data_IF_695295251170
#
_entry.id   IF_695295251170
#
_cell.length_a   1.000
_cell.length_b   1.000
_cell.length_c   1.000
_cell.angle_alpha   90.00
_cell.angle_beta   90.00
_cell.angle_gamma   90.00
#
_symmetry.space_group_name_H-M   'P 1'
#
loop_
_entity.id
_entity.type
_entity.pdbx_description
1 polymer ?
#
# COMPACT_ATOMS: atom_id res chain seq x y z
N UNK A 1 -12.20 12.79 16.90
CA UNK A 1 -10.76 14.12 17.46
C UNK A 1 -9.84 13.92 16.59
N UNK A 2 -9.48 15.32 15.65
CA UNK A 2 -8.41 15.92 15.44
C UNK A 2 -7.14 16.09 16.73
N UNK A 3 -6.12 15.64 15.65
CA UNK A 3 -4.70 15.76 16.63
C UNK A 3 -4.18 16.36 15.97
N UNK A 4 -2.48 17.01 16.44
CA UNK A 4 -1.52 17.62 15.87
C UNK A 4 -0.08 17.41 17.09
N UNK A 5 0.72 17.08 16.30
CA UNK A 5 2.45 16.89 17.00
C UNK A 5 2.73 18.64 17.67
N UNK A 6 3.54 18.78 18.15
CA UNK A 6 4.51 20.04 18.57
C UNK A 6 5.44 20.77 17.55
N UNK A 7 5.38 19.62 16.68
CA UNK A 7 6.24 19.98 15.58
C UNK A 7 5.72 20.86 14.69
N UNK A 8 4.11 20.56 14.61
CA UNK A 8 3.38 21.50 13.67
C UNK A 8 3.13 22.77 14.04
N UNK A 9 3.48 23.65 14.92
CA UNK A 9 3.91 24.92 16.05
C UNK A 9 5.34 25.79 15.95
N UNK A 10 5.51 26.55 14.84
CA UNK A 10 6.88 27.00 14.81
C UNK A 10 7.30 27.55 15.44
N UNK A 11 6.41 28.35 16.74
CA UNK A 11 6.80 28.97 17.94
C UNK A 11 6.31 27.98 19.45
N UNK A 12 6.31 27.26 19.23
CA UNK A 12 6.12 26.07 20.06
C UNK A 12 4.38 25.79 20.15
N UNK A 13 3.71 24.63 20.90
CA UNK A 13 2.28 24.56 21.52
C UNK A 13 1.94 25.81 21.97
N UNK A 14 0.59 25.72 21.80
CA UNK A 14 0.04 27.21 23.12
C UNK A 14 0.19 26.16 24.26
N UNK A 15 -0.26 26.96 25.44
CA UNK A 15 -0.54 26.07 26.90
C UNK A 15 -1.74 25.97 26.65
N UNK A 16 -1.82 24.53 26.95
CA UNK A 16 -3.42 23.70 27.12
C UNK A 16 -3.85 24.32 28.28
N UNK A 17 -5.09 24.65 28.02
CA UNK A 17 -6.27 24.78 28.69
C UNK A 17 -7.11 23.84 29.54
N UNK A 18 -6.75 22.43 28.32
CA UNK A 18 -8.20 21.69 28.90
C UNK A 18 -7.51 20.05 28.70
N UNK A 19 -7.83 19.17 29.37
CA UNK A 19 -7.22 17.51 29.01
C UNK A 19 -8.15 16.76 28.50
N UNK A 20 -8.35 16.13 27.00
CA UNK A 20 -9.53 15.01 26.89
C UNK A 20 -9.03 13.83 26.89
N UNK A 21 -9.71 12.69 27.39
CA UNK A 21 -9.52 11.36 27.22
C UNK A 21 -10.02 10.91 25.66
N UNK A 22 -9.17 10.08 24.99
CA UNK A 22 -8.99 9.94 23.74
C UNK A 22 -9.52 8.44 24.21
N UNK A 23 -10.03 7.52 23.22
CA UNK A 23 -10.23 5.94 23.19
C UNK A 23 -8.86 5.64 22.16
N UNK A 24 -8.08 4.64 22.55
CA UNK A 24 -7.28 4.04 21.37
C UNK A 24 -7.89 2.74 20.29
N UNK A 25 -7.54 2.99 19.13
CA UNK A 25 -7.73 1.66 18.36
C UNK A 25 -7.23 0.48 18.57
N UNK A 26 -6.34 -0.04 19.42
CA UNK A 26 -5.81 -0.64 19.92
C UNK A 26 -6.83 -1.53 21.47
N UNK A 27 -7.58 -0.63 22.07
CA UNK A 27 -8.15 -0.93 23.32
C UNK A 27 -7.26 0.43 24.48
N UNK A 28 -8.62 1.04 24.86
CA UNK A 28 -7.80 1.38 26.43
C UNK A 28 -8.25 3.51 25.97
N UNK A 29 -7.44 3.89 26.83
CA UNK A 29 -7.76 5.20 26.48
C UNK A 29 -6.01 5.81 26.75
N UNK A 30 -6.56 7.22 25.70
CA UNK A 30 -4.69 8.45 26.43
C UNK A 30 -5.48 9.61 27.00
N UNK A 31 -4.82 10.47 27.52
CA UNK A 31 -5.12 11.39 27.85
C UNK A 31 -4.18 12.62 27.26
N UNK A 32 -4.92 13.47 26.58
CA UNK A 32 -4.57 14.12 25.64
C UNK A 32 -4.34 15.46 26.11
N UNK A 33 -3.56 16.70 26.27
CA UNK A 33 -3.59 18.36 26.37
C UNK A 33 -4.66 18.87 25.03
N UNK A 34 -5.12 19.43 25.08
CA UNK A 34 -5.96 20.27 24.29
C UNK A 34 -5.37 21.83 24.05
N UNK A 35 -5.20 22.01 22.79
CA UNK A 35 -5.02 22.84 22.63
C UNK A 35 -5.28 23.18 21.12
N UNK A 36 -5.80 25.37 21.06
CA UNK A 36 -6.07 25.47 19.71
C UNK A 36 -4.93 25.54 18.49
N UNK A 37 -5.55 25.04 17.24
CA UNK A 37 -4.77 25.23 16.05
C UNK A 37 -5.23 26.26 14.90
N UNK A 38 -4.84 27.30 15.03
CA UNK A 38 -5.55 28.62 13.95
C UNK A 38 -4.94 27.96 12.63
N UNK A 39 -5.53 28.62 11.94
CA UNK A 39 -5.22 28.31 10.07
C UNK A 39 -4.60 27.24 9.31
N UNK A 40 -5.35 26.59 10.34
CA UNK A 40 -4.86 24.68 9.45
C UNK A 40 -5.18 25.04 7.96
N UNK A 41 -4.29 24.52 6.71
CA UNK A 41 -5.11 24.49 5.64
C UNK A 41 -3.74 22.84 5.30
N UNK A 42 -4.66 22.02 4.23
CA UNK A 42 -4.05 20.96 4.11
C UNK A 42 -4.15 21.40 2.24
N UNK A 43 -3.11 21.34 2.08
CA UNK A 43 -2.93 21.72 0.22
C UNK A 43 -3.90 22.95 -0.19
N UNK A 44 -4.43 23.12 -0.91
CA UNK A 44 -5.46 24.18 -1.32
C UNK A 44 -6.51 23.87 0.35
N UNK A 45 -7.66 23.22 0.49
CA UNK A 45 -8.17 23.51 1.39
C UNK A 45 -8.34 24.34 2.72
N UNK A 46 -8.76 25.34 2.99
CA UNK A 46 -9.32 26.12 4.06
C UNK A 46 -9.96 25.09 5.40
N UNK A 47 -9.37 24.68 6.35
CA UNK A 47 -9.67 23.70 7.98
C UNK A 47 -10.42 24.60 8.43
N UNK A 48 -9.67 25.56 9.03
CA UNK A 48 -10.25 26.54 9.56
C UNK A 48 -9.64 26.44 11.25
N UNK A 49 -10.03 27.03 12.11
CA UNK A 49 -9.56 26.70 13.39
C UNK A 49 -9.95 25.60 14.09
N UNK A 50 -9.14 25.00 14.62
CA UNK A 50 -9.31 23.33 15.48
C UNK A 50 -9.06 23.49 17.03
N UNK A 51 -9.84 22.84 17.24
CA UNK A 51 -9.31 22.60 18.93
C UNK A 51 -8.73 20.92 18.55
N UNK A 52 -7.71 20.71 18.46
CA UNK A 52 -6.83 19.44 18.40
C UNK A 52 -6.21 19.06 19.76
N UNK A 53 -5.74 17.57 19.69
CA UNK A 53 -4.88 16.64 20.91
C UNK A 53 -3.27 17.24 20.44
N UNK A 54 -3.08 17.39 21.23
CA UNK A 54 -1.36 17.29 21.28
C UNK A 54 -0.82 16.05 21.15
N UNK A 55 -0.17 15.26 20.24
CA UNK A 55 0.13 14.06 20.16
C UNK A 55 1.79 13.96 20.58
N UNK A 56 2.44 12.78 21.08
CA UNK A 56 3.59 13.00 21.24
C UNK A 56 4.70 12.61 19.80
N UNK A 57 3.88 13.07 18.85
CA UNK A 57 4.91 12.38 17.52
C UNK A 57 6.06 13.57 17.50
N UNK A 58 6.93 13.11 16.76
CA UNK A 58 7.98 13.84 16.15
C UNK A 58 7.54 13.99 14.59
N UNK A 59 8.00 15.48 14.35
CA UNK A 59 8.10 16.46 13.35
C UNK A 59 6.45 17.09 13.19
N UNK A 60 6.31 17.37 12.56
CA UNK A 60 4.72 17.66 11.79
C UNK A 60 4.34 17.11 11.56
N UNK A 61 2.87 16.55 12.29
CA UNK A 61 2.09 15.13 12.06
C UNK A 61 0.56 15.78 12.42
N UNK A 62 -0.29 15.79 12.05
CA UNK A 62 -1.54 15.96 11.72
C UNK A 62 -2.81 14.88 11.49
N UNK A 63 -3.18 14.66 12.36
CA UNK A 63 -4.40 13.63 12.02
C UNK A 63 -5.68 14.43 12.39
N UNK A 64 -6.80 14.28 11.56
CA UNK A 64 -8.23 14.88 11.12
C UNK A 64 -9.12 13.77 11.53
N UNK A 65 -9.56 13.97 12.09
CA UNK A 65 -10.68 13.92 13.15
C UNK A 65 -12.31 13.38 11.98
N UNK A 66 -13.25 13.05 11.83
CA UNK A 66 -14.51 12.98 11.17
C UNK A 66 -15.24 14.03 11.23
N UNK A 67 -15.41 14.63 12.25
CA UNK A 67 -15.60 16.23 12.74
C UNK A 67 -15.24 17.12 11.34
N UNK A 68 -14.03 17.35 11.10
CA UNK A 68 -13.35 18.38 10.14
C UNK A 68 -13.14 17.72 9.08
N UNK A 69 -13.54 16.12 8.78
CA UNK A 69 -13.38 15.37 7.16
C UNK A 69 -15.00 15.47 7.07
N UNK A 70 -15.84 15.62 7.95
CA UNK A 70 -17.34 15.74 7.40
C UNK A 70 -17.60 15.84 6.16
N UNK A 71 -17.47 17.14 5.37
CA UNK A 71 -18.05 17.61 4.60
C UNK A 71 -16.83 17.19 3.27
N UNK A 72 -16.09 16.28 3.33
CA UNK A 72 -15.25 16.10 2.60
C UNK A 72 -15.28 14.40 1.85
N UNK A 73 -15.02 14.05 1.31
CA UNK A 73 -14.39 12.68 0.28
C UNK A 73 -12.93 12.99 0.16
N UNK A 74 -12.21 12.17 0.65
CA UNK A 74 -10.43 11.88 0.43
C UNK A 74 -10.63 11.18 -0.49
N UNK A 75 -9.81 11.55 -1.93
CA UNK A 75 -9.39 10.80 -3.12
C UNK A 75 -7.97 10.45 -2.23
N UNK A 76 -7.66 8.79 -2.69
CA UNK A 76 -5.94 8.83 -2.58
C UNK A 76 -5.62 8.16 -3.55
N UNK A 77 -4.40 8.69 -4.38
CA UNK A 77 -4.06 8.03 -5.41
C UNK A 77 -2.44 7.48 -5.04
N UNK A 78 -2.47 6.39 -4.73
CA UNK A 78 -0.96 5.83 -4.41
C UNK A 78 0.05 5.76 -5.09
N UNK A 79 -0.32 5.85 -7.21
CA UNK A 79 0.55 6.05 -7.68
C UNK A 79 1.03 7.45 -8.25
N UNK A 80 0.10 7.96 -7.67
CA UNK A 80 0.66 9.59 -8.22
C UNK A 80 1.20 10.56 -6.79
N UNK A 81 0.83 9.90 -5.43
CA UNK A 81 1.64 9.78 -4.45
C UNK A 81 0.43 11.45 -3.88
N UNK A 82 -1.11 11.33 -4.86
CA UNK A 82 -1.85 12.57 -4.31
C UNK A 82 -2.78 12.53 -3.35
N UNK A 83 -3.46 13.50 -2.63
CA UNK A 83 -4.76 13.31 -2.10
C UNK A 83 -5.47 14.23 -2.45
N UNK A 84 -6.78 14.39 -2.50
CA UNK A 84 -7.79 15.33 -3.52
C UNK A 84 -8.85 15.30 -1.92
N UNK A 85 -9.05 16.68 -2.41
CA UNK A 85 -10.63 17.22 -1.31
C UNK A 85 -11.51 16.93 -2.40
N UNK A 86 -12.61 16.17 -2.12
CA UNK A 86 -13.96 16.48 -3.16
C UNK A 86 -14.82 16.69 -1.77
N UNK A 87 -16.49 16.92 -2.60
CA UNK A 87 -17.36 17.24 -1.65
C UNK A 87 -18.38 15.94 -1.26
N UNK A 88 -18.16 15.71 0.08
CA UNK A 88 -18.89 14.06 0.38
C UNK A 88 -20.69 14.56 -0.50
N UNK A 89 -20.83 13.11 -0.48
CA UNK A 89 -22.42 12.84 -1.22
C UNK A 89 -22.69 11.94 -0.82
N UNK A 90 -23.91 11.40 -0.08
CA UNK A 90 -24.70 10.14 0.32
C UNK A 90 -24.02 8.79 -0.53
N UNK A 91 -23.89 7.95 0.47
CA UNK A 91 -23.85 6.30 -0.18
C UNK A 91 -24.47 6.15 -1.74
N UNK A 92 -26.48 6.72 -1.87
CA UNK A 92 -26.79 6.10 -3.18
C UNK A 92 -25.33 6.64 -3.64
N UNK A 93 -25.34 8.24 -4.24
CA UNK A 93 -24.23 8.96 -5.15
C UNK A 93 -23.24 7.98 -5.73
N UNK A 94 -22.73 7.19 -4.75
CA UNK A 94 -21.81 6.32 -4.96
C UNK A 94 -22.05 4.75 -5.94
N UNK A 95 -23.06 4.18 -5.35
CA UNK A 95 -23.85 3.13 -6.11
C UNK A 95 -24.35 3.06 -7.26
N UNK A 96 -25.06 4.56 -7.50
CA UNK A 96 -25.92 4.89 -8.94
C UNK A 96 -24.67 5.46 -10.18
N UNK A 97 -23.41 5.83 -9.62
CA UNK A 97 -22.64 6.12 -10.34
C UNK A 97 -22.32 5.43 -11.34
N UNK A 98 -22.08 6.00 -13.07
CA UNK A 98 -21.85 5.23 -14.04
C UNK A 98 -20.74 4.32 -14.10
N UNK A 99 -20.36 3.16 -14.31
CA UNK A 99 -19.41 2.05 -14.32
C UNK A 99 -18.23 2.85 -15.62
N UNK A 100 -17.24 2.79 -15.19
CA UNK A 100 -16.11 3.30 -16.17
C UNK A 100 -15.92 2.45 -17.14
N UNK A 101 -15.65 1.80 -18.11
CA UNK A 101 -15.37 0.91 -19.04
C UNK A 101 -13.50 0.50 -19.02
N UNK A 102 -12.80 -0.33 -18.51
CA UNK A 102 -11.96 -0.98 -18.18
C UNK A 102 -11.61 -0.40 -16.63
N UNK A 103 -12.46 -0.25 -15.85
CA UNK A 103 -11.87 -0.41 -14.58
C UNK A 103 -12.76 -1.16 -13.62
N UNK A 104 -12.37 -1.93 -12.17
CA UNK A 104 -12.88 -2.88 -11.32
C UNK A 104 -13.15 -1.66 -10.26
N UNK A 105 -14.39 -1.69 -9.87
CA UNK A 105 -15.05 -0.74 -8.90
C UNK A 105 -15.71 -1.26 -7.84
N UNK A 106 -15.31 -0.99 -6.68
CA UNK A 106 -16.05 -1.62 -5.50
C UNK A 106 -16.65 -0.63 -4.75
N UNK A 107 -17.75 -0.52 -4.04
CA UNK A 107 -18.63 0.18 -2.90
C UNK A 107 -18.50 -0.10 -1.88
N UNK A 108 -18.04 0.25 -1.01
CA UNK A 108 -17.76 -0.37 0.67
C UNK A 108 -18.96 0.30 1.45
N UNK A 109 -18.87 -0.16 2.44
CA UNK A 109 -19.52 0.34 3.44
C UNK A 109 -18.02 0.77 4.75
N UNK A 110 -17.87 1.60 5.33
CA UNK A 110 -17.39 2.55 6.07
C UNK A 110 -18.49 2.60 7.53
N UNK A 111 -18.22 1.44 8.33
CA UNK A 111 -18.99 1.47 9.45
C UNK A 111 -18.00 2.08 10.10
N UNK A 112 -18.97 2.68 11.90
CA UNK A 112 -18.10 3.29 12.76
C UNK A 112 -18.35 2.32 14.40
N UNK A 113 -17.16 2.43 14.88
CA UNK A 113 -16.68 2.09 16.06
C UNK A 113 -17.79 2.95 17.22
N UNK A 114 -18.55 2.28 18.06
CA UNK A 114 -19.40 3.33 18.65
C UNK A 114 -19.13 4.34 20.09
N UNK A 115 -17.68 4.11 20.16
CA UNK A 115 -16.77 4.50 21.50
C UNK A 115 -16.58 5.81 20.72
N UNK A 116 -15.54 5.54 19.71
CA UNK A 116 -14.33 6.37 19.10
C UNK A 116 -14.73 6.91 17.77
N UNK A 117 -15.30 6.74 17.15
CA UNK A 117 -15.79 7.15 15.50
C UNK A 117 -14.76 6.49 14.96
N UNK A 118 -14.25 5.36 15.14
CA UNK A 118 -12.78 4.82 13.86
C UNK A 118 -13.62 4.23 12.97
N UNK A 119 -13.15 4.60 11.49
CA UNK A 119 -13.89 3.99 10.50
C UNK A 119 -13.61 2.85 10.46
N UNK A 120 -14.74 1.92 10.27
CA UNK A 120 -14.40 0.67 10.44
C UNK A 120 -15.11 -0.28 8.97
N UNK A 121 -14.52 -1.23 8.33
CA UNK A 121 -14.42 -1.93 7.39
C UNK A 121 -14.56 -3.53 7.23
N UNK A 122 -15.13 -4.07 6.75
CA UNK A 122 -15.46 -5.69 6.66
C UNK A 122 -14.29 -6.36 5.64
N UNK A 123 -13.44 -7.00 6.79
CA UNK A 123 -12.21 -8.12 6.26
C UNK A 123 -12.42 -8.93 6.15
N UNK A 124 -11.91 -10.01 5.79
CA UNK A 124 -11.92 -11.41 5.41
C UNK A 124 -10.39 -11.85 4.82
N UNK A 125 -9.82 -12.43 6.09
CA UNK A 125 -8.56 -12.67 6.02
C UNK A 125 -8.09 -14.30 5.89
N UNK A 126 -7.73 -14.56 4.78
CA UNK A 126 -7.40 -16.41 4.50
C UNK A 126 -5.86 -16.56 5.12
N UNK A 127 -5.28 -17.69 5.56
CA UNK A 127 -4.37 -18.57 5.96
C UNK A 127 -4.37 -19.77 5.76
N UNK A 128 -3.96 -20.53 4.25
CA UNK A 128 -4.39 -22.14 4.13
C UNK A 128 -6.00 -22.40 4.31
N UNK A 129 -6.40 -23.32 5.06
CA UNK A 129 -7.64 -23.64 5.60
C UNK A 129 -8.49 -22.50 6.81
N UNK A 130 -7.90 -21.91 7.15
CA UNK A 130 -8.09 -20.91 7.93
C UNK A 130 -8.68 -19.65 7.48
N UNK A 131 -9.86 -19.10 7.44
CA UNK A 131 -10.57 -17.89 7.59
C UNK A 131 -10.61 -16.80 9.00
N UNK A 132 -11.01 -15.85 8.88
CA UNK A 132 -10.86 -14.81 9.82
C UNK A 132 -12.14 -13.66 9.26
N UNK A 133 -13.03 -13.53 9.56
CA UNK A 133 -13.51 -12.73 8.93
C UNK A 133 -14.15 -11.62 10.19
N UNK A 134 -14.23 -10.19 10.10
CA UNK A 134 -14.53 -9.30 11.29
C UNK A 134 -14.59 -7.45 10.43
N UNK A 135 -14.59 -6.79 11.94
CA UNK A 135 -14.37 -5.32 11.44
C UNK A 135 -12.87 -5.36 11.58
N UNK A 136 -12.25 -4.03 10.96
CA UNK A 136 -10.63 -3.95 10.99
C UNK A 136 -11.17 -2.02 11.18
N UNK A 137 -9.97 -2.00 11.62
CA UNK A 137 -9.87 0.36 12.08
C UNK A 137 -9.47 0.26 10.65
N UNK A 138 -9.78 1.39 9.74
CA UNK A 138 -9.09 1.69 8.99
C UNK A 138 -7.98 2.38 8.74
N UNK A 139 -6.89 1.96 8.90
CA UNK A 139 -5.83 2.89 8.90
C UNK A 139 -4.98 4.02 7.71
N UNK A 140 -4.85 4.58 7.46
CA UNK A 140 -4.63 5.67 6.38
C UNK A 140 -2.95 5.69 6.52
N UNK A 141 -2.45 5.99 8.24
CA UNK A 141 -1.14 6.29 8.08
C UNK A 141 -0.08 5.11 7.90
N UNK A 142 -0.35 3.93 8.60
CA UNK A 142 0.50 2.86 9.29
C UNK A 142 0.98 2.02 7.83
N UNK A 143 2.26 1.90 7.29
CA UNK A 143 2.21 1.07 6.17
C UNK A 143 1.99 -0.29 5.91
N UNK A 144 1.51 -0.97 7.45
CA UNK A 144 0.92 -2.41 6.98
C UNK A 144 0.17 -2.91 8.01
N UNK A 145 -0.81 -3.59 7.10
CA UNK A 145 -1.91 -4.64 8.69
C UNK A 145 -1.67 -5.18 9.59
N UNK A 146 -2.14 -4.56 10.77
CA UNK A 146 -1.79 -5.59 11.81
C UNK A 146 -3.46 -6.25 12.24
N UNK A 147 -2.65 -7.11 12.56
CA UNK A 147 -4.03 -8.23 13.25
C UNK A 147 -3.61 -8.50 14.58
N UNK A 148 -4.32 -8.32 15.39
CA UNK A 148 -4.89 -8.78 16.65
C UNK A 148 -4.28 -9.77 17.25
N UNK A 149 -3.60 -9.96 18.06
CA UNK A 149 -2.90 -11.49 18.22
C UNK A 149 -3.49 -12.80 18.96
N UNK A 150 -4.49 -12.26 19.78
CA UNK A 150 -5.57 -12.84 20.52
C UNK A 150 -6.78 -13.56 19.34
N UNK A 151 -6.95 -12.74 18.18
CA UNK A 151 -8.25 -13.07 17.50
C UNK A 151 -7.01 -13.69 16.42
N UNK A 152 -5.95 -13.53 15.58
CA UNK A 152 -4.88 -15.00 15.43
C UNK A 152 -4.67 -15.80 15.70
N UNK A 153 -4.68 -15.85 16.71
CA UNK A 153 -4.54 -17.09 17.82
C UNK A 153 -5.65 -18.25 18.28
N UNK A 154 -7.06 -17.36 18.27
CA UNK A 154 -8.42 -17.72 18.29
C UNK A 154 -8.54 -18.70 16.74
N UNK A 155 -8.16 -18.27 15.67
CA UNK A 155 -8.23 -19.02 14.61
C UNK A 155 -7.37 -19.64 14.23
N UNK A 156 -6.23 -19.93 15.03
CA UNK A 156 -5.13 -20.95 14.55
C UNK A 156 -3.95 -20.61 14.07
N UNK A 157 -3.56 -19.15 13.58
CA UNK A 157 -3.06 -18.53 12.78
C UNK A 157 -1.82 -18.57 13.96
N UNK A 158 -0.62 -18.81 13.18
CA UNK A 158 0.87 -19.64 13.56
C UNK A 158 1.74 -17.92 13.33
N UNK A 159 2.83 -17.27 13.94
CA UNK A 159 3.42 -16.02 13.70
C UNK A 159 4.79 -16.92 12.96
N UNK A 160 5.41 -16.24 11.72
CA UNK A 160 6.09 -16.39 11.27
C UNK A 160 7.93 -16.95 12.29
N UNK A 161 7.85 -17.82 12.52
CA UNK A 161 9.03 -18.40 12.94
C UNK A 161 10.74 -17.65 13.13
N UNK A 162 11.22 -17.26 14.26
CA UNK A 162 12.47 -16.76 13.97
C UNK A 162 13.08 -15.12 13.68
N UNK A 163 11.92 -15.02 13.09
CA UNK A 163 11.46 -13.08 13.65
C UNK A 163 11.86 -12.52 14.35
N UNK A 164 12.63 -11.36 14.81
CA UNK A 164 13.09 -9.91 15.52
C UNK A 164 11.37 -9.68 15.85
N UNK A 165 10.70 -9.45 14.53
CA UNK A 165 9.45 -8.57 14.61
C UNK A 165 7.83 -10.03 14.50
N UNK A 166 7.13 -10.37 15.21
CA UNK A 166 6.27 -11.19 14.75
C UNK A 166 5.24 -10.74 13.74
N UNK A 167 5.03 -11.53 12.77
CA UNK A 167 4.25 -11.66 11.90
C UNK A 167 3.69 -12.83 10.90
N UNK A 168 2.33 -12.56 10.55
CA UNK A 168 1.46 -13.91 10.32
C UNK A 168 1.97 -13.60 8.80
N UNK A 169 2.06 -15.14 7.81
CA UNK A 169 1.91 -14.92 6.39
C UNK A 169 0.69 -15.11 5.85
N UNK A 170 0.09 -14.68 5.15
CA UNK A 170 -1.40 -14.51 4.69
C UNK A 170 -1.63 -15.42 3.60
N UNK A 171 -2.26 -15.94 2.94
CA UNK A 171 -2.60 -16.30 1.61
C UNK A 171 -3.39 -15.02 0.73
N UNK A 172 -4.65 -14.50 1.71
CA UNK A 172 -5.00 -13.02 1.17
C UNK A 172 -5.64 -12.06 2.18
N UNK A 173 -6.16 -10.94 1.88
CA UNK A 173 -7.19 -10.02 2.84
C UNK A 173 -8.02 -9.37 1.88
N UNK A 174 -9.45 -9.60 2.34
CA UNK A 174 -10.17 -9.36 1.09
C UNK A 174 -10.78 -8.18 1.62
N UNK A 175 -11.51 -7.11 1.02
CA UNK A 175 -12.49 -6.04 1.51
C UNK A 175 -13.82 -6.41 0.68
N UNK A 176 -13.85 -7.30 -0.36
CA UNK A 176 -15.17 -7.64 -1.22
C UNK A 176 -14.61 -9.00 -1.99
N UNK A 177 -15.73 -9.53 -2.78
CA UNK A 177 -15.26 -10.69 -3.71
C UNK A 177 -14.13 -9.51 -4.95
N UNK A 178 -12.98 -10.29 -5.36
CA UNK A 178 -12.42 -9.38 -6.50
C UNK A 178 -11.16 -8.64 -6.04
N UNK A 179 -11.79 -7.77 -4.60
CA UNK A 179 -11.26 -6.82 -3.81
C UNK A 179 -10.10 -7.28 -2.40
N UNK A 180 -8.95 -7.98 -3.15
CA UNK A 180 -8.03 -8.78 -2.26
C UNK A 180 -6.73 -7.96 -2.68
N UNK A 181 -5.94 -8.43 -1.64
CA UNK A 181 -4.24 -8.29 -1.75
C UNK A 181 -3.90 -10.06 -1.35
N UNK A 182 -2.61 -10.15 -1.23
CA UNK A 182 -2.45 -11.59 -1.11
C UNK A 182 -1.20 -11.98 -2.03
N UNK A 183 -0.51 -12.86 -1.91
CA UNK A 183 -0.11 -13.47 -0.17
C UNK A 183 0.77 -11.82 0.38
N UNK A 184 0.76 -11.41 1.69
CA UNK A 184 1.20 -10.58 2.62
C UNK A 184 1.60 -11.58 3.75
N UNK A 185 2.30 -10.59 4.58
CA UNK A 185 2.70 -10.39 6.17
C UNK A 185 1.98 -9.35 6.50
N UNK A 186 1.40 -10.01 7.53
CA UNK A 186 0.39 -9.21 8.73
C UNK A 186 1.19 -8.75 10.02
N UNK A 187 1.38 -7.65 10.48
CA UNK A 187 2.29 -7.03 11.54
C UNK A 187 1.53 -7.90 12.86
N UNK A 188 1.87 -8.25 14.20
CA UNK A 188 0.78 -8.92 15.60
C UNK A 188 0.83 -7.60 15.66
N UNK A 189 -0.74 -7.23 15.85
CA UNK A 189 -0.97 -5.73 17.31
C UNK A 189 -1.15 -6.25 18.73
N UNK A 190 0.38 -6.09 19.11
CA UNK A 190 0.72 -6.46 20.49
C UNK A 190 -0.50 -5.13 20.85
N UNK A 191 -0.58 -5.57 22.37
CA UNK A 191 -1.63 -4.81 23.28
C UNK A 191 -2.44 -4.83 22.53
N UNK A 192 -3.00 -5.44 22.07
CA UNK A 192 -4.63 -5.23 21.12
C UNK A 192 -5.57 -5.97 22.17
N UNK A 193 -6.78 -5.21 22.80
CA UNK A 193 -7.90 -5.42 23.63
C UNK A 193 -8.78 -4.72 23.11
N UNK A 194 -8.99 -4.01 22.04
CA UNK A 194 -10.61 -3.79 21.62
C UNK A 194 -11.55 -5.15 20.95
N UNK A 195 -12.13 -5.58 21.53
CA UNK A 195 -12.96 -6.51 21.59
C UNK A 195 -14.14 -6.11 20.32
N UNK A 196 -14.19 -5.25 19.92
CA UNK A 196 -15.16 -4.86 18.60
C UNK A 196 -14.50 -4.96 17.24
N UNK A 197 -12.91 -5.26 17.04
CA UNK A 197 -12.06 -5.10 15.68
C UNK A 197 -11.21 -6.04 15.70
N UNK A 198 -10.56 -7.18 14.97
CA UNK A 198 -10.00 -7.76 14.96
C UNK A 198 -8.15 -7.70 14.12
N UNK A 199 -8.22 -5.98 14.02
CA UNK A 199 -7.14 -5.04 13.18
C UNK A 199 -7.11 -3.90 12.70
N UNK A 200 -5.70 -3.06 12.40
CA UNK A 200 -6.24 -2.98 11.51
C UNK A 200 -5.88 -2.55 10.26
N UNK A 201 -6.42 -2.25 9.18
CA UNK A 201 -6.01 -2.41 8.02
C UNK A 201 -4.93 -1.49 6.82
N UNK A 202 -4.22 -1.50 7.16
CA UNK A 202 -3.16 -0.96 6.12
C UNK A 202 -3.65 -0.44 4.82
N UNK A 203 -2.70 0.18 4.10
CA UNK A 203 -2.34 0.69 2.71
C UNK A 203 -1.96 -0.32 1.41
N UNK A 204 -1.19 -1.31 2.49
CA UNK A 204 -0.45 -2.76 1.95
C UNK A 204 -1.74 -3.03 1.18
N UNK A 205 -3.39 -3.22 1.53
CA UNK A 205 -3.84 -3.53 0.66
C UNK A 205 -5.23 -2.92 0.73
N UNK A 206 -5.80 -1.30 1.01
CA UNK A 206 -6.68 -0.91 0.16
C UNK A 206 -5.86 0.58 -0.57
N UNK A 207 -4.18 0.60 -0.08
CA UNK A 207 -4.05 0.99 -0.96
C UNK A 207 -3.50 0.80 -2.30
N UNK A 208 -3.57 -0.62 -2.62
CA UNK A 208 -3.24 -1.26 -3.71
C UNK A 208 -4.70 -0.82 -5.03
N UNK A 209 -5.27 0.12 -4.99
CA UNK A 209 -6.62 1.30 -5.39
C UNK A 209 -6.56 2.18 -5.64
N UNK A 210 -7.25 3.05 -6.28
CA UNK A 210 -7.65 4.97 -5.99
C UNK A 210 -8.83 4.38 -5.59
N UNK A 211 -8.20 5.29 -4.02
CA UNK A 211 -9.62 5.06 -2.81
C UNK A 211 -9.90 6.44 -2.87
N UNK A 212 -11.35 6.57 -2.31
CA UNK A 212 -12.13 7.61 -2.01
C UNK A 212 -12.55 7.29 -0.56
N UNK A 213 -12.53 7.86 0.25
CA UNK A 213 -12.78 7.41 1.57
C UNK A 213 -14.09 8.77 1.87
N UNK A 214 -15.21 8.69 2.19
CA UNK A 214 -16.13 9.23 2.38
C UNK A 214 -16.75 9.06 3.89
N UNK A 215 -16.34 9.56 4.82
CA UNK A 215 -17.06 9.07 6.17
C UNK A 215 -18.19 9.61 6.53
N UNK A 216 -18.59 10.68 6.04
CA UNK A 216 -19.89 11.38 6.70
C UNK A 216 -21.10 10.66 5.20
N UNK A 217 -20.92 9.62 4.11
CA UNK A 217 -21.08 9.57 2.87
C UNK A 217 -20.62 7.68 3.40
N UNK A 218 -20.27 7.18 4.50
CA UNK A 218 -20.14 6.22 4.77
C UNK A 218 -19.85 5.02 4.09
N UNK A 219 -18.63 5.48 3.15
CA UNK A 219 -18.50 4.93 1.51
C UNK A 219 -17.03 4.53 1.36
N UNK A 220 -16.25 3.52 1.51
CA UNK A 220 -15.07 3.47 0.84
C UNK A 220 -14.88 2.80 -0.87
N UNK A 221 -14.99 3.79 -1.94
CA UNK A 221 -15.36 3.77 -2.76
C UNK A 221 -13.37 2.85 -3.22
N UNK A 222 -13.40 2.06 -3.76
CA UNK A 222 -12.03 1.42 -4.29
C UNK A 222 -12.38 1.34 -5.81
N UNK A 223 -11.37 1.75 -6.27
CA UNK A 223 -10.69 1.56 -8.16
C UNK A 223 -9.49 1.20 -8.91
N UNK A 224 -9.36 0.60 -9.68
CA UNK A 224 -8.47 0.48 -10.52
C UNK A 224 -8.84 -0.59 -11.72
N UNK A 225 -7.48 -0.24 -12.90
CA UNK A 225 -7.78 -0.73 -14.00
C UNK A 225 -8.28 -2.39 -14.47
N UNK A 226 -9.27 -2.57 -15.15
CA UNK A 226 -9.38 -3.82 -14.80
C UNK A 226 -8.73 -4.80 -15.63
N UNK A 227 -8.36 -5.62 -15.11
CA UNK A 227 -7.97 -7.10 -15.83
C UNK A 227 -8.88 -7.47 -17.01
N UNK A 228 -8.53 -7.79 -18.07
CA UNK A 228 -9.32 -8.55 -19.23
C UNK A 228 -9.27 -9.91 -19.09
N UNK A 229 -10.95 -10.52 -18.85
CA UNK A 229 -10.84 -11.81 -18.76
C UNK A 229 -10.04 -12.60 -19.66
N UNK A 230 -9.59 -13.85 -19.34
CA UNK A 230 -8.68 -14.22 -20.52
C UNK A 230 -7.41 -13.79 -20.80
N UNK A 231 -6.96 -12.61 -20.82
CA UNK A 231 -6.42 -12.53 -21.21
C UNK A 231 -5.32 -11.91 -19.87
N UNK A 232 -4.06 -12.46 -19.86
CA UNK A 232 -2.25 -12.08 -18.55
C UNK A 232 -1.88 -10.89 -19.18
N UNK A 233 -1.80 -10.41 -20.16
CA UNK A 233 -1.32 -9.27 -20.49
C UNK A 233 -2.51 -7.69 -21.08
N UNK A 234 -3.49 -7.50 -20.72
CA UNK A 234 -4.67 -6.56 -20.86
C UNK A 234 -4.60 -6.55 -20.02
N UNK A 235 -5.06 -4.95 -19.51
CA UNK A 235 -5.60 -3.50 -18.80
C UNK A 235 -6.46 -2.87 -19.35
N UNK A 236 -7.39 -2.34 -18.87
CA UNK A 236 -7.99 -0.94 -18.98
C UNK A 236 -8.86 -0.30 -20.30
N UNK A 237 -9.27 0.70 -20.29
CA UNK A 237 -10.01 0.67 -21.84
C UNK A 237 -9.15 0.75 -23.05
N UNK A 238 -8.17 0.23 -23.09
CA UNK A 238 -7.63 0.11 -24.40
C UNK A 238 -6.85 -1.47 -24.57
N UNK A 239 -7.27 -2.40 -23.63
CA UNK A 239 -6.59 -3.83 -23.53
C UNK A 239 -5.50 -4.18 -24.30
N UNK A 240 -4.34 -3.62 -23.35
CA UNK A 240 -2.72 -3.18 -23.64
C UNK A 240 -2.02 -3.82 -22.38
N UNK A 241 -0.78 -4.40 -22.91
CA UNK A 241 0.22 -4.29 -21.87
C UNK A 241 0.82 -3.55 -20.79
N UNK A 242 0.94 -2.45 -21.86
CA UNK A 242 0.93 -0.98 -21.45
C UNK A 242 -0.25 -0.77 -20.23
N UNK A 243 -1.55 -0.68 -20.30
CA UNK A 243 -2.64 -0.66 -19.55
C UNK A 243 -2.81 -1.24 -18.25
N UNK A 244 -1.56 -2.88 -17.92
CA UNK A 244 -1.60 -3.55 -17.05
C UNK A 244 -0.64 -2.61 -16.12
N UNK A 245 0.11 -1.23 -16.45
CA UNK A 245 1.38 -1.14 -15.29
C UNK A 245 0.71 0.14 -15.42
N UNK A 246 1.01 0.81 -13.89
CA UNK A 246 1.95 2.42 -14.17
C UNK A 246 2.69 2.52 -13.70
N UNK A 247 3.65 3.89 -14.85
CA UNK A 247 4.59 4.50 -14.47
C UNK A 247 4.55 6.15 -13.47
N UNK A 248 4.65 6.58 -12.94
CA UNK A 248 4.56 7.79 -12.67
C UNK A 248 6.05 8.33 -12.13
N UNK A 249 7.06 9.62 -12.67
CA UNK A 249 7.86 10.28 -12.59
C UNK A 249 7.80 11.87 -12.04
N UNK A 250 8.35 12.06 -10.62
CA UNK A 250 7.83 13.56 -10.14
C UNK A 250 9.34 13.99 -9.68
N UNK A 251 9.79 15.18 -9.70
CA UNK A 251 10.83 16.01 -9.56
C UNK A 251 10.57 16.23 -7.78
N UNK A 252 11.14 15.88 -6.95
CA UNK A 252 11.13 16.42 -5.75
C UNK A 252 11.94 17.71 -5.15
N UNK A 253 11.34 18.01 -4.39
CA UNK A 253 11.86 19.89 -3.71
C UNK A 253 13.33 20.05 -4.04
N UNK A 254 14.38 18.48 -4.08
CA UNK A 254 15.56 18.55 -3.79
C UNK A 254 16.28 18.60 -5.00
N UNK A 255 15.04 18.35 -6.02
CA UNK A 255 15.68 18.44 -7.49
C UNK A 255 15.83 17.22 -7.78
N UNK A 256 15.91 15.74 -7.08
CA UNK A 256 15.89 14.79 -7.37
C UNK A 256 14.64 13.93 -7.86
N UNK A 257 14.43 13.08 -8.85
CA UNK A 257 13.71 12.44 -9.45
C UNK A 257 12.89 11.20 -8.36
N UNK A 258 11.69 11.49 -8.16
CA UNK A 258 10.70 9.70 -8.09
C UNK A 258 10.11 9.63 -8.99
N UNK A 259 10.60 8.28 -8.57
CA UNK A 259 10.01 7.06 -9.33
C UNK A 259 8.91 6.31 -8.55
N UNK A 260 7.60 6.05 -9.47
CA UNK A 260 6.89 5.42 -8.34
C UNK A 260 6.08 4.61 -9.87
N UNK A 261 6.03 3.12 -9.33
CA UNK A 261 5.28 2.21 -10.21
C UNK A 261 4.20 1.70 -9.89
N UNK A 262 3.16 0.89 -10.40
CA UNK A 262 2.20 0.13 -9.94
C UNK A 262 2.01 -0.69 -11.15
N UNK A 263 1.59 -2.15 -10.69
CA UNK A 263 1.08 -3.59 -11.46
C UNK A 263 -0.63 -3.49 -10.98
N UNK A 264 -1.17 -3.61 -12.21
CA UNK A 264 -2.85 -3.93 -12.42
C UNK A 264 -3.47 -5.58 -13.12
N UNK A 265 -2.05 -6.53 -12.91
CA UNK A 265 -2.63 -7.38 -13.39
C UNK A 265 -1.40 -8.90 -11.97
N UNK A 266 -2.23 -9.79 -11.86
CA UNK A 266 -1.69 -10.91 -11.13
C UNK A 266 -0.24 -11.14 -11.42
N UNK A 267 0.52 -11.36 -10.61
CA UNK A 267 1.99 -11.91 -10.64
C UNK A 267 2.46 -12.75 -10.23
N UNK A 268 1.91 -13.99 -10.33
CA UNK A 268 2.33 -15.27 -9.69
C UNK A 268 3.53 -15.77 -9.31
N UNK A 269 4.20 -15.27 -9.95
CA UNK A 269 6.26 -15.05 -10.12
C UNK A 269 6.95 -14.14 -9.61
N UNK A 270 6.49 -13.22 -9.43
CA UNK A 270 6.71 -11.56 -9.77
C UNK A 270 6.56 -11.25 -10.76
N UNK A 271 7.26 -10.00 -10.73
CA UNK A 271 8.00 -9.52 -12.19
C UNK A 271 8.66 -7.90 -11.78
N UNK A 272 9.21 -7.87 -13.23
CA UNK A 272 10.36 -6.92 -13.11
C UNK A 272 10.03 -5.92 -14.47
N UNK A 273 9.64 -4.25 -14.60
CA UNK A 273 9.53 -3.22 -14.96
C UNK A 273 10.84 -2.43 -15.42
N UNK A 274 11.89 -2.37 -16.53
CA UNK A 274 12.65 -2.02 -17.10
C UNK A 274 12.43 -0.85 -17.22
N UNK A 275 12.95 0.54 -17.12
CA UNK A 275 12.96 2.05 -17.09
C UNK A 275 14.04 2.27 -18.11
N UNK A 276 13.75 3.21 -19.04
CA UNK A 276 14.66 3.62 -20.40
C UNK A 276 14.87 5.54 -19.43
N UNK A 277 16.27 5.73 -19.53
CA UNK A 277 16.16 7.53 -18.70
C UNK A 277 16.14 8.10 -19.96
N UNK A 278 15.39 9.34 -19.46
CA UNK A 278 14.97 10.36 -20.43
C UNK A 278 15.83 11.67 -19.95
N UNK A 279 16.52 12.15 -21.00
CA UNK A 279 17.06 13.67 -21.22
C UNK A 279 17.68 13.88 -22.44
N UNK A 280 17.99 14.93 -22.12
CA UNK A 280 18.84 15.77 -23.48
C UNK A 280 19.81 15.20 -23.72
N UNK A 281 20.86 14.69 -23.28
CA UNK A 281 22.00 13.56 -23.57
C UNK A 281 21.61 12.11 -23.69
N UNK A 282 22.20 12.41 -25.44
CA UNK A 282 21.76 11.03 -26.28
C UNK A 282 22.67 9.68 -25.31
N UNK A 283 23.89 10.04 -24.33
CA UNK A 283 24.69 9.05 -23.43
C UNK A 283 23.74 8.58 -22.44
N UNK A 284 22.93 8.97 -22.00
CA UNK A 284 22.00 8.29 -20.97
C UNK A 284 20.99 7.18 -21.61
N UNK A 285 20.71 6.92 -22.82
CA UNK A 285 20.04 5.90 -23.67
C UNK A 285 21.30 4.61 -23.70
N UNK A 286 22.71 4.84 -23.68
CA UNK A 286 23.83 4.19 -24.47
C UNK A 286 24.13 3.65 -23.06
N UNK A 287 24.37 4.50 -21.88
CA UNK A 287 25.09 4.07 -20.59
C UNK A 287 24.52 2.43 -20.34
N UNK A 288 25.33 2.40 -19.70
CA UNK A 288 25.66 0.77 -19.00
C UNK A 288 24.88 0.41 -17.75
N UNK A 289 24.01 1.22 -17.53
CA UNK A 289 23.53 1.46 -16.21
C UNK A 289 21.51 1.63 -16.52
N UNK A 290 21.40 0.18 -15.92
CA UNK A 290 19.98 0.18 -16.29
C UNK A 290 19.11 0.08 -15.06
N UNK A 291 18.13 1.10 -14.99
CA UNK A 291 17.02 1.30 -13.90
C UNK A 291 15.43 0.35 -14.30
N UNK A 292 15.27 -0.11 -12.99
CA UNK A 292 14.14 -0.85 -13.10
C UNK A 292 13.18 -0.84 -11.40
N UNK A 293 12.01 -1.57 -11.47
CA UNK A 293 10.98 -1.80 -10.31
C UNK A 293 10.73 -3.30 -10.38
N UNK A 294 11.05 -3.66 -9.54
CA UNK A 294 10.44 -5.37 -8.98
C UNK A 294 9.15 -5.66 -8.18
N UNK A 295 8.46 -5.99 -8.46
CA UNK A 295 7.04 -6.54 -7.78
C UNK A 295 7.63 -7.96 -7.10
N UNK A 296 6.69 -7.90 -5.88
CA UNK A 296 7.20 -9.37 -5.56
C UNK A 296 5.76 -10.45 -5.90
N UNK A 297 5.61 -11.49 -5.78
CA UNK A 297 5.01 -12.59 -6.49
C UNK A 297 3.38 -11.76 -5.62
N UNK A 298 2.33 -11.96 -6.24
CA UNK A 298 1.04 -11.61 -5.68
C UNK A 298 -0.18 -11.37 -6.46
N UNK A 299 -1.30 -10.59 -5.95
CA UNK A 299 -2.20 -10.24 -6.08
C UNK A 299 -1.68 -8.85 -6.94
N UNK A 300 -2.36 -8.58 -7.98
CA UNK A 300 -2.75 -7.19 -8.62
C UNK A 300 -3.02 -5.79 -7.68
N UNK A 301 -2.77 -4.94 -8.35
CA UNK A 301 -2.39 -3.51 -7.56
C UNK A 301 -1.36 -3.38 -6.70
N UNK A 302 -0.23 -4.03 -6.67
CA UNK A 302 1.23 -3.71 -5.87
C UNK A 302 1.58 -2.45 -6.60
N UNK A 303 1.87 -1.62 -5.85
CA UNK A 303 2.82 -0.27 -6.28
C UNK A 303 4.19 -0.19 -5.53
N UNK A 304 4.96 0.76 -5.88
CA UNK A 304 6.12 1.61 -5.09
C UNK A 304 6.42 3.05 -5.52
N UNK A 305 7.37 3.26 -4.54
CA UNK A 305 7.69 4.50 -4.98
C UNK A 305 9.58 4.25 -4.70
N UNK A 306 10.80 5.16 -5.47
CA UNK A 306 11.83 5.62 -4.88
C UNK A 306 12.16 6.55 -5.31
N UNK A 307 13.36 7.06 -4.66
CA UNK A 307 14.18 8.69 -4.90
C UNK A 307 15.26 8.23 -5.29
N UNK A 308 15.67 8.74 -6.77
CA UNK A 308 16.60 8.16 -7.25
C UNK A 308 17.54 9.23 -7.67
N UNK A 309 19.08 9.01 -7.14
CA UNK A 309 19.37 8.15 -6.87
C UNK A 309 19.25 7.78 -5.01
N UNK A 310 19.26 6.71 -4.97
CA UNK A 310 18.78 6.54 -3.37
C UNK A 310 20.49 6.40 -2.37
N UNK A 311 20.90 6.56 -1.41
CA UNK A 311 21.80 6.39 -0.89
C UNK A 311 23.01 5.20 -0.90
N UNK A 312 22.26 4.28 -0.94
CA UNK A 312 23.50 2.99 -0.81
C UNK A 312 23.75 3.18 -2.34
N UNK A 313 22.89 3.42 -3.60
CA UNK A 313 23.38 3.30 -4.93
C UNK A 313 24.35 4.17 -4.51
N UNK A 314 24.41 5.72 -4.60
CA UNK A 314 25.33 6.31 -4.63
C UNK A 314 26.92 6.30 -4.06
N UNK A 315 26.59 5.33 -2.88
CA UNK A 315 28.12 4.67 -2.63
C UNK A 315 28.40 3.17 -2.87
N UNK A 316 27.49 2.58 -3.69
CA UNK A 316 27.82 1.07 -4.12
C UNK A 316 27.93 1.23 -5.85
N UNK A 317 27.51 2.43 -6.04
CA UNK A 317 27.97 2.20 -7.62
C UNK A 317 27.50 4.19 -8.27
N UNK A 318 28.58 5.13 -7.49
CA UNK A 318 28.84 5.98 -8.11
C UNK A 318 28.72 6.48 -9.75
N UNK A 319 28.67 5.80 -10.40
CA UNK A 319 28.84 6.37 -11.76
C UNK A 319 27.61 5.91 -12.38
N UNK A 320 26.59 5.02 -11.75
CA UNK A 320 25.18 4.60 -12.09
C UNK A 320 24.77 5.61 -11.15
N UNK A 321 25.09 5.95 -9.96
CA UNK A 321 24.34 7.29 -9.30
C UNK A 321 24.20 8.28 -10.08
N UNK A 322 25.48 9.19 -10.89
CA UNK A 322 25.85 10.15 -11.29
C UNK A 322 24.92 9.92 -12.23
N UNK A 323 25.11 8.92 -13.48
CA UNK A 323 24.47 9.08 -14.59
C UNK A 323 22.96 9.16 -14.15
N UNK A 324 21.98 8.65 -13.46
CA UNK A 324 20.46 8.60 -13.20
C UNK A 324 20.47 10.24 -12.41
N UNK A 325 21.40 10.82 -12.11
CA UNK A 325 20.90 12.02 -10.99
C UNK A 325 20.75 13.08 -12.56
N UNK A 326 21.41 12.52 -14.26
CA UNK A 326 20.99 13.58 -14.73
C UNK A 326 19.77 13.11 -15.77
N UNK A 327 19.19 12.15 -15.54
CA UNK A 327 17.94 12.02 -15.71
C UNK A 327 16.78 12.95 -15.55
N UNK A 328 16.21 13.52 -17.11
CA UNK A 328 14.97 14.61 -16.52
C UNK A 328 14.01 13.78 -16.59
N UNK A 329 13.76 12.26 -17.03
CA UNK A 329 12.54 11.29 -16.32
C UNK A 329 12.68 10.09 -16.73
N UNK A 330 11.75 8.66 -16.50
CA UNK A 330 11.42 7.55 -17.07
C UNK A 330 10.97 7.43 -17.73
N UNK A 331 11.15 6.13 -18.90
CA UNK A 331 9.29 6.06 -19.76
C UNK A 331 9.76 3.87 -19.21
N UNK A 332 8.48 3.18 -19.44
CA UNK A 332 8.73 2.37 -19.39
C UNK A 332 9.55 1.83 -20.62
N UNK A 333 10.35 0.19 -20.53
CA UNK A 333 11.04 -0.25 -21.72
C UNK A 333 10.84 -1.84 -21.95
N UNK A 334 10.63 -2.03 -21.11
CA UNK A 334 10.10 -3.95 -20.90
C UNK A 334 9.66 -4.44 -19.38
N UNK A 335 8.58 -5.29 -19.70
CA UNK A 335 8.27 -6.00 -18.06
C UNK A 335 8.60 -7.48 -18.26
N UNK A 336 8.81 -8.07 -17.78
CA UNK A 336 9.07 -9.75 -17.68
C UNK A 336 8.51 -10.24 -16.59
N UNK A 337 7.66 -11.43 -16.73
CA UNK A 337 6.89 -11.92 -15.91
C UNK A 337 7.98 -12.83 -14.79
N UNK A 338 9.42 -12.49 -14.15
CA UNK A 338 9.57 -13.42 -12.91
C UNK A 338 10.36 -12.24 -12.38
N UNK A 339 10.49 -13.25 -11.14
CA UNK A 339 11.33 -12.15 -10.12
C UNK A 339 12.71 -12.71 -10.13
N UNK A 340 12.92 -11.03 -9.84
CA UNK A 340 14.43 -10.52 -9.77
C UNK A 340 15.29 -11.48 -8.11
N UNK A 341 16.03 -12.44 -8.19
CA UNK A 341 16.74 -12.60 -7.34
C UNK A 341 17.79 -12.36 -6.36
N UNK A 342 17.67 -11.17 -6.83
CA UNK A 342 18.73 -10.25 -6.55
C UNK A 342 18.11 -9.06 -5.79
N UNK A 343 16.69 -8.97 -6.11
CA UNK A 343 15.70 -7.97 -5.22
C UNK A 343 13.88 -8.63 -5.28
N UNK A 344 14.49 -9.70 -4.94
CA UNK A 344 13.23 -10.29 -4.42
C UNK A 344 11.70 -9.81 -4.24
N UNK A 345 12.03 -8.40 -3.31
CA UNK A 345 10.90 -8.08 -3.36
C UNK A 345 10.03 -6.30 -3.89
N UNK A 346 8.89 -5.73 -3.62
CA UNK A 346 8.71 -4.80 -4.42
C UNK A 346 9.84 -3.67 -4.11
N UNK A 347 10.93 -3.33 -4.99
CA UNK A 347 11.95 -2.76 -5.21
C UNK A 347 11.70 -1.84 -6.24
N UNK A 348 13.18 -0.64 -6.23
CA UNK A 348 13.49 -0.40 -7.60
C UNK A 348 15.16 -0.70 -7.35
N UNK A 349 15.17 -0.96 -8.54
CA UNK A 349 17.42 -1.81 -8.97
C UNK A 349 17.53 -1.25 -9.43
N UNK A 350 18.83 -0.98 -9.53
CA UNK A 350 20.17 -0.59 -10.70
C UNK A 350 21.45 -1.94 -10.85
N UNK A 351 20.97 -2.26 -12.30
CA UNK A 351 22.02 -3.02 -12.62
C UNK A 351 22.77 -2.28 -13.57
N UNK A 352 24.10 -2.74 -13.42
CA UNK A 352 25.31 -2.17 -13.92
C UNK A 352 25.94 -3.21 -14.71
N UNK A 353 25.30 -3.10 -16.64
CA UNK A 353 25.60 -4.47 -17.47
C UNK A 353 27.05 -5.06 -17.79
N UNK A 354 28.36 -3.79 -17.21
CA UNK A 354 29.65 -3.95 -17.48
C UNK A 354 29.86 -4.86 -16.44
N UNK A 355 29.72 -5.11 -15.27
CA UNK A 355 29.82 -5.21 -13.75
C UNK A 355 29.47 -6.37 -13.63
N UNK A 356 28.00 -6.40 -13.97
CA UNK A 356 26.64 -7.21 -13.51
C UNK A 356 26.84 -7.11 -12.26
N UNK A 357 26.76 -5.95 -11.44
CA UNK A 357 26.01 -5.29 -10.25
C UNK A 357 24.90 -5.36 -10.38
N UNK A 358 23.93 -5.72 -8.91
CA UNK A 358 23.54 -5.31 -8.74
C UNK A 358 23.12 -4.48 -7.85
N UNK A 359 22.25 -3.40 -6.85
CA UNK A 359 21.71 -2.30 -5.63
C UNK A 359 20.32 -2.15 -6.16
N UNK A 360 19.35 -2.82 -4.58
CA UNK A 360 18.29 -2.41 -4.53
C UNK A 360 18.03 -1.32 -3.77
N UNK A 361 16.94 -0.66 -4.22
CA UNK A 361 16.20 -0.51 -2.39
C UNK A 361 14.63 -0.26 -2.45
N UNK A 362 14.39 -1.00 -1.62
CA UNK A 362 13.24 -1.92 -1.39
C UNK A 362 12.36 -1.07 -0.49
N UNK A 363 11.14 -1.19 -0.58
CA UNK A 363 9.58 -0.91 0.31
C UNK A 363 10.06 -1.63 1.67
N UNK A 364 9.28 -1.38 3.09
CA UNK A 364 9.91 -2.14 4.36
C UNK A 364 8.94 -2.76 4.40
N UNK A 365 8.95 -3.80 5.24
CA UNK A 365 8.00 -4.93 5.59
C UNK A 365 7.61 -5.05 6.93
N UNK A 366 6.34 -5.33 7.17
CA UNK A 366 6.50 -5.93 9.00
C UNK A 366 7.57 -6.16 9.46
N UNK A 367 8.55 -7.27 8.72
CA UNK A 367 9.73 -7.45 9.72
C UNK A 367 11.01 -6.82 9.33
N UNK A 368 10.62 -6.03 9.14
CA UNK A 368 11.45 -4.78 9.18
C UNK A 368 12.48 -4.64 7.12
N UNK A 369 13.64 -4.08 7.05
CA UNK A 369 13.99 -3.85 5.54
C UNK A 369 15.14 -5.06 5.83
N UNK A 370 14.61 -5.70 4.09
CA UNK A 370 15.67 -6.92 4.01
C UNK A 370 15.22 -8.23 4.18
N UNK A 371 14.12 -8.31 5.08
CA UNK A 371 13.51 -9.49 5.45
C UNK A 371 12.60 -10.25 4.85
N UNK A 372 13.10 -10.28 3.33
CA UNK A 372 12.22 -11.76 2.42
C UNK A 372 13.31 -12.49 2.14
N UNK A 373 13.07 -13.28 2.87
CA UNK A 373 13.08 -15.20 2.15
C UNK A 373 12.41 -15.78 2.90
N UNK A 374 10.90 -15.21 3.13
CA UNK A 374 9.77 -16.24 3.21
C UNK A 374 9.51 -16.57 1.30
N UNK A 375 10.27 -17.84 1.64
CA UNK A 375 9.64 -18.42 0.16
C UNK A 375 8.16 -18.72 0.41
N UNK A 376 7.49 -18.13 -0.22
CA UNK A 376 6.33 -18.55 -0.72
C UNK A 376 6.27 -19.45 -1.55
N UNK A 377 5.82 -20.82 -0.61
CA UNK A 377 5.78 -22.30 -1.74
C UNK A 377 4.40 -21.76 -2.29
N UNK A 378 4.65 -21.91 -3.52
CA UNK A 378 3.25 -22.06 -4.45
C UNK A 378 2.31 -23.39 -4.22
N UNK A 379 1.09 -23.08 -4.17
CA UNK A 379 0.55 -24.50 -3.91
C UNK A 379 1.00 -25.46 -4.93
N UNK A 380 1.22 -26.64 -4.36
CA UNK A 380 1.92 -28.00 -4.79
C UNK A 380 0.99 -28.13 -5.74
N UNK A 381 1.35 -28.06 -7.10
CA UNK A 381 1.09 -28.16 -8.13
C UNK A 381 0.45 -30.17 -7.97
N UNK A 382 -0.94 -30.40 -7.39
CA UNK A 382 -1.45 -31.56 -7.38
C UNK A 382 -1.12 -32.22 -8.74
N UNK A 383 -0.06 -33.65 -8.72
CA UNK A 383 0.64 -34.58 -9.65
C UNK A 383 -0.98 -35.26 -10.01
N UNK A 384 -0.99 -35.18 -11.36
CA UNK A 384 -2.12 -35.75 -11.76
C UNK A 384 -1.83 -37.28 -11.62
N UNK A 385 -3.15 -37.69 -10.97
CA UNK A 385 -3.34 -39.10 -11.03
C UNK A 385 -2.77 -39.79 -11.64
N UNK A 386 -2.08 -41.36 -11.53
CA UNK A 386 -1.87 -42.14 -12.14
C UNK A 386 -2.65 -43.11 -13.24
N UNK A 387 -2.38 -42.28 -14.40
CA UNK A 387 -3.29 -42.96 -15.40
C UNK A 387 -3.73 -44.93 -14.92
N UNK A 388 -4.74 -45.36 -15.05
CA UNK A 388 -5.40 -46.73 -14.92
C UNK A 388 -4.68 -47.46 -16.44
N UNK A 389 -3.75 -48.31 -15.74
CA UNK A 389 -3.27 -48.82 -16.80
C UNK A 389 -4.38 -49.65 -17.46
N UNK A 390 -4.92 -49.37 -18.51
CA UNK A 390 -5.65 -50.84 -19.75
C UNK A 390 -4.80 -52.00 -19.19
N UNK A 391 -6.46 -52.50 -18.74
CA UNK A 391 -5.54 -54.09 -19.48
C UNK A 391 -4.99 -55.06 -20.46
N UNK A 392 -4.22 -55.66 -20.79
CA UNK A 392 -3.51 -56.09 -21.92
C UNK A 392 -4.40 -57.31 -22.29
N UNK A 393 -4.79 -57.39 -23.56
CA UNK A 393 -5.52 -58.50 -23.91
C UNK A 393 -4.70 -59.94 -23.76
N UNK A 394 -5.44 -61.08 -23.50
CA UNK A 394 -5.05 -62.26 -23.09
C UNK A 394 -4.79 -63.18 -24.39
N UNK A 395 -3.13 -64.01 -24.34
CA UNK A 395 -2.98 -64.85 -25.88
C UNK A 395 -3.91 -65.77 -25.94
#
# INVERSE_FOLDING_TARGET
MSTASPGCFPEGPPRAKERARVPEPTGGFSTWERVPLEGAQLGRAQLGSLSVGLSREEGCVLALGQDVLAPYALEVDPLRRELRFSRSRPREAYLRAPAVAGEERFVLELSREPTADWPLVAVRVRARERELAGAFVLGTREPFTRLAGNAAQGAGLAPVPGQARQAFLVDSVALAEGAAAGPLLLEVGAGWSHAGTLGRLGPDVWGRFLATLDFAGHTLLLRRPAQVPGARAACGPGESEEGCYGLQVRREPDGRLSVSGAVWRDLPRGGRLELEPVGADPSLARSACRLGLTFAPGLKGQNTQHVVPWPVLAQQQPECAQVLAHAEGFTPALFEEDALDYCPATCAYVHQLVTRRFTCDCQPTPLGRGALSVKVQAPEKKTPAPREQEPADPE
#
